data_IF_830870323913
#
_entry.id   IF_830870323913
#
_cell.length_a   1.000
_cell.length_b   1.000
_cell.length_c   1.000
_cell.angle_alpha   90.00
_cell.angle_beta   90.00
_cell.angle_gamma   90.00
#
_symmetry.space_group_name_H-M   'P 1'
#
loop_
_entity.id
_entity.type
_entity.pdbx_description
1 polymer ?
#
# COMPACT_ATOMS: atom_id res chain seq x y z
N UNK A 1 5.51 -19.38 2.06
CA UNK A 1 5.68 -20.09 2.88
C UNK A 1 7.67 -20.52 2.40
N UNK A 2 8.07 -19.94 1.66
CA UNK A 2 9.50 -20.06 1.04
C UNK A 2 10.75 -19.46 1.64
N UNK A 3 10.40 -17.76 2.22
CA UNK A 3 11.39 -17.11 2.69
C UNK A 3 12.14 -17.21 4.35
N UNK A 4 11.14 -18.16 5.20
CA UNK A 4 11.21 -18.38 6.21
C UNK A 4 12.80 -19.80 5.99
N UNK A 5 12.84 -20.40 5.19
CA UNK A 5 13.61 -21.98 4.89
C UNK A 5 15.18 -21.37 5.14
N UNK A 6 15.85 -20.16 4.54
CA UNK A 6 17.25 -19.70 4.48
C UNK A 6 17.53 -19.16 5.45
N UNK A 7 17.11 -18.48 6.69
CA UNK A 7 17.69 -18.10 7.56
C UNK A 7 18.35 -18.86 9.07
N UNK A 8 19.12 -19.34 8.84
CA UNK A 8 19.71 -19.92 9.86
C UNK A 8 20.56 -19.66 10.70
N UNK A 9 20.66 -18.21 10.17
CA UNK A 9 20.95 -17.08 11.57
C UNK A 9 20.04 -16.02 12.22
N UNK A 10 19.60 -16.41 13.09
CA UNK A 10 18.64 -15.74 14.02
C UNK A 10 19.21 -14.20 13.81
N UNK A 11 18.74 -12.92 13.58
CA UNK A 11 19.42 -11.96 13.59
C UNK A 11 20.29 -11.09 12.29
N UNK A 12 19.63 -11.41 11.09
CA UNK A 12 20.43 -11.05 9.96
C UNK A 12 20.54 -9.60 10.18
N UNK A 13 21.47 -8.94 9.41
CA UNK A 13 22.01 -7.91 9.50
C UNK A 13 21.06 -6.63 8.72
N UNK A 14 21.17 -6.03 10.00
CA UNK A 14 20.23 -4.89 9.76
C UNK A 14 20.49 -3.60 8.72
N UNK A 15 19.99 -3.84 7.75
CA UNK A 15 20.07 -2.48 6.47
C UNK A 15 19.48 -1.40 6.13
N UNK A 16 20.17 -0.47 5.72
CA UNK A 16 19.38 0.63 5.15
C UNK A 16 19.33 0.88 3.44
N UNK A 17 18.14 0.26 3.19
CA UNK A 17 17.77 0.69 1.61
C UNK A 17 16.42 1.82 1.25
N UNK A 18 16.52 2.07 0.26
CA UNK A 18 15.41 2.89 -0.22
C UNK A 18 14.50 2.33 -0.95
N UNK A 19 13.19 2.40 -0.83
CA UNK A 19 12.02 1.92 -1.16
C UNK A 19 10.75 2.11 -1.32
N UNK A 20 10.12 1.73 -1.91
CA UNK A 20 8.87 2.06 -2.02
C UNK A 20 7.20 1.07 -0.94
N UNK A 21 6.98 2.31 -0.49
CA UNK A 21 5.69 1.84 0.89
C UNK A 21 4.67 1.81 0.44
N UNK A 22 3.94 0.68 0.48
CA UNK A 22 2.34 0.76 0.52
C UNK A 22 1.59 0.14 1.43
N UNK A 23 0.43 0.93 2.01
CA UNK A 23 -0.06 0.97 2.32
C UNK A 23 -1.61 1.05 2.00
N UNK A 24 -2.77 -0.40 2.00
CA UNK A 24 -4.44 -0.15 1.72
C UNK A 24 -4.91 -0.79 2.61
N UNK A 25 -6.33 -0.43 3.21
CA UNK A 25 -7.30 -0.53 3.41
C UNK A 25 -8.81 -0.57 3.12
N UNK A 26 -9.81 -1.32 3.69
CA UNK A 26 -10.93 -1.04 3.30
C UNK A 26 -11.52 0.13 3.78
N UNK A 27 -12.22 1.28 3.23
CA UNK A 27 -12.71 2.35 3.58
C UNK A 27 -13.91 2.10 4.92
N UNK A 28 -14.23 2.03 5.96
CA UNK A 28 -15.16 2.35 7.07
C UNK A 28 -15.52 0.92 7.65
N UNK A 29 -14.23 0.09 7.04
CA UNK A 29 -14.13 -1.70 7.39
C UNK A 29 -14.73 -1.70 8.72
N UNK A 30 -14.36 -1.30 9.93
CA UNK A 30 -15.29 -1.67 11.42
C UNK A 30 -15.87 -1.30 11.21
N UNK A 31 -17.24 -0.20 10.45
CA UNK A 31 -18.80 0.26 10.53
C UNK A 31 -18.92 -1.04 10.00
N UNK A 32 -18.26 -1.21 8.83
CA UNK A 32 -19.47 -2.46 7.91
C UNK A 32 -19.04 -3.54 8.75
N UNK A 33 -18.06 -3.72 9.57
CA UNK A 33 -17.83 -5.47 10.18
C UNK A 33 -18.89 -5.66 11.19
N UNK A 34 -19.28 -4.26 12.04
CA UNK A 34 -20.21 -4.76 13.23
C UNK A 34 -21.47 -5.20 12.71
N UNK A 35 -21.71 -4.70 11.63
CA UNK A 35 -23.48 -5.14 10.72
C UNK A 35 -23.28 -6.33 9.97
N UNK A 36 -22.18 -7.34 10.53
CA UNK A 36 -22.05 -8.21 9.89
C UNK A 36 -22.09 -9.48 10.60
N UNK A 37 -22.28 -10.77 10.07
CA UNK A 37 -21.95 -11.64 10.75
C UNK A 37 -20.42 -11.88 10.73
N UNK A 38 -19.74 -12.55 11.80
CA UNK A 38 -18.38 -13.23 12.14
C UNK A 38 -17.84 -13.87 11.17
N UNK A 39 -18.23 -14.98 10.68
CA UNK A 39 -17.82 -15.50 9.54
C UNK A 39 -18.10 -15.16 8.25
N UNK A 40 -18.75 -14.15 8.20
CA UNK A 40 -18.92 -13.63 6.64
C UNK A 40 -17.64 -12.39 6.48
N UNK A 41 -17.49 -12.16 7.82
CA UNK A 41 -16.56 -10.76 8.02
C UNK A 41 -14.85 -11.56 7.83
N UNK A 42 -14.75 -12.51 8.16
CA UNK A 42 -13.49 -13.57 7.72
C UNK A 42 -13.59 -13.93 6.01
N UNK A 43 -14.45 -14.12 5.88
CA UNK A 43 -14.94 -14.44 4.10
C UNK A 43 -14.48 -13.63 3.37
N UNK A 44 -14.95 -12.65 3.83
CA UNK A 44 -14.95 -11.05 3.11
C UNK A 44 -13.31 -10.80 2.93
N UNK A 45 -12.30 -10.71 3.93
CA UNK A 45 -11.17 -10.46 4.62
C UNK A 45 -9.98 -11.03 3.35
N UNK A 46 -10.67 -12.62 3.62
CA UNK A 46 -9.94 -13.35 2.79
C UNK A 46 -9.83 -13.29 1.29
N UNK A 47 -11.53 -13.18 0.84
CA UNK A 47 -11.36 -12.83 -0.57
C UNK A 47 -10.39 -11.21 -0.90
N UNK A 48 -10.65 -10.22 0.06
CA UNK A 48 -9.94 -9.21 -0.46
C UNK A 48 -8.55 -9.01 0.17
N UNK A 49 -7.53 -9.50 1.24
CA UNK A 49 -6.39 -9.60 0.69
C UNK A 49 -5.53 -10.69 -0.49
N UNK A 50 -6.51 -11.81 -0.66
CA UNK A 50 -5.63 -12.63 -2.22
C UNK A 50 -6.15 -11.70 -2.99
N UNK A 51 -7.35 -11.06 -3.19
CA UNK A 51 -7.10 -10.31 -4.62
C UNK A 51 -6.36 -9.24 -4.48
N UNK A 52 -6.06 -8.49 -3.30
CA UNK A 52 -4.91 -7.08 -2.94
C UNK A 52 -3.45 -7.87 -3.34
N UNK A 53 -2.97 -8.66 -2.59
CA UNK A 53 -1.95 -9.84 -2.21
C UNK A 53 -1.25 -9.95 -4.34
N UNK A 54 -2.40 -10.43 -4.83
CA UNK A 54 -2.26 -11.27 -6.15
C UNK A 54 -1.64 -9.68 -7.03
N UNK A 55 -2.20 -8.75 -6.77
CA UNK A 55 -1.70 -7.82 -7.55
C UNK A 55 -0.10 -7.11 -7.19
N UNK A 56 0.12 -7.11 -5.68
CA UNK A 56 1.72 -6.63 -5.16
C UNK A 56 2.46 -7.68 -5.51
N UNK A 57 2.52 -9.07 -5.54
CA UNK A 57 2.97 -10.07 -6.48
C UNK A 57 3.33 -10.15 -7.63
N UNK A 58 2.03 -9.45 -8.85
CA UNK A 58 2.23 -9.19 -10.52
C UNK A 58 3.01 -8.06 -10.84
N UNK A 59 3.45 -7.05 -9.39
CA UNK A 59 3.73 -6.05 -9.69
C UNK A 59 5.38 -5.53 -9.41
N UNK A 60 5.98 -6.92 -8.70
CA UNK A 60 6.99 -7.60 -8.19
C UNK A 60 7.09 -6.91 -6.83
N UNK A 61 6.34 -6.45 -5.97
CA UNK A 61 6.18 -5.63 -4.38
C UNK A 61 6.04 -7.66 -3.37
N UNK A 62 6.67 -6.97 -2.26
CA UNK A 62 6.59 -8.48 -1.66
C UNK A 62 5.34 -7.91 0.05
N UNK A 63 4.50 -8.43 0.09
CA UNK A 63 3.69 -8.39 1.61
C UNK A 63 4.80 -8.88 2.77
N UNK A 64 4.66 -7.20 3.52
CA UNK A 64 5.22 -7.64 4.53
C UNK A 64 4.49 -7.50 5.82
N UNK A 65 2.74 -7.66 6.04
CA UNK A 65 2.04 -7.55 7.21
C UNK A 65 0.83 -7.36 6.48
N UNK A 66 -0.15 -8.10 7.25
CA UNK A 66 -1.83 -7.86 7.44
C UNK A 66 -2.01 -7.79 8.78
N UNK A 67 -2.63 -6.09 8.82
CA UNK A 67 -2.95 -5.37 10.10
C UNK A 67 -4.51 -5.44 9.86
N UNK A 68 -5.51 -6.52 10.78
CA UNK A 68 -7.23 -6.53 10.20
C UNK A 68 -7.06 -6.49 8.59
N UNK A 69 -8.10 -5.41 8.00
CA UNK A 69 -8.00 -5.44 6.72
C UNK A 69 -7.23 -4.21 5.93
N UNK A 70 -6.52 -3.80 6.51
CA UNK A 70 -5.13 -3.51 5.92
C UNK A 70 -3.84 -4.18 5.81
N UNK A 71 -3.42 -3.85 4.31
CA UNK A 71 -2.03 -4.93 3.66
C UNK A 71 -1.11 -4.00 3.85
N UNK A 72 0.26 -4.22 4.21
CA UNK A 72 1.27 -3.67 4.58
C UNK A 72 2.12 -4.35 2.98
N UNK A 73 2.68 -3.87 2.11
CA UNK A 73 3.79 -3.86 1.10
C UNK A 73 4.90 -3.32 0.70
N UNK A 74 5.82 -3.53 0.16
CA UNK A 74 6.97 -3.07 0.15
C UNK A 74 7.64 -3.62 -1.03
N UNK A 75 8.33 -2.59 -2.04
CA UNK A 75 8.62 -2.88 -3.33
C UNK A 75 10.39 -2.46 -3.15
N UNK A 76 10.70 -3.23 -3.33
CA UNK A 76 12.68 -3.09 -3.27
C UNK A 76 13.27 -4.09 -2.62
N UNK A 77 12.25 -5.16 -2.43
CA UNK A 77 12.77 -6.12 -1.17
C UNK A 77 13.45 -7.54 -2.32
N UNK A 78 14.15 -8.16 -2.45
CA UNK A 78 15.39 -8.36 -1.27
C UNK A 78 16.31 -6.79 -1.99
N UNK A 79 15.89 -6.71 -3.08
CA UNK A 79 17.23 -5.93 -3.62
C UNK A 79 16.38 -4.65 -4.54
N UNK A 80 17.00 -3.57 -4.42
CA UNK A 80 16.52 -2.46 -5.03
C UNK A 80 16.43 -2.80 -6.24
N UNK A 81 15.40 -2.32 -7.34
CA UNK A 81 15.29 -2.44 -8.49
C UNK A 81 14.79 -0.65 -8.76
N UNK A 82 15.26 -0.72 -9.99
CA UNK A 82 14.91 0.73 -11.03
C UNK A 82 13.44 1.03 -10.78
N UNK A 83 12.43 0.13 -11.00
CA UNK A 83 11.29 0.55 -11.38
C UNK A 83 10.69 0.31 -9.97
N UNK A 84 10.91 -0.20 -8.90
CA UNK A 84 10.65 -0.07 -7.32
C UNK A 84 9.11 1.00 -7.02
N UNK A 85 9.59 2.08 -7.40
CA UNK A 85 8.47 3.29 -7.37
C UNK A 85 7.37 3.30 -8.64
N UNK A 86 7.64 3.09 -9.79
CA UNK A 86 6.69 2.74 -10.88
C UNK A 86 6.31 1.38 -10.56
N UNK A 87 6.37 0.21 -9.94
CA UNK A 87 5.75 -0.65 -9.46
C UNK A 87 4.84 -0.41 -8.04
N UNK A 88 5.19 0.54 -7.27
CA UNK A 88 4.02 0.56 -6.68
C UNK A 88 3.32 1.44 -7.00
N UNK A 89 3.20 2.26 -8.14
CA UNK A 89 1.88 3.06 -8.42
C UNK A 89 1.31 2.45 -9.83
N UNK A 90 2.17 1.66 -10.16
CA UNK A 90 1.22 0.40 -11.04
C UNK A 90 0.39 -0.52 -10.81
N UNK A 91 0.82 -1.36 -8.78
CA UNK A 91 0.33 -1.96 -8.21
C UNK A 91 -1.27 -1.27 -7.03
N UNK A 92 -1.40 0.17 -7.24
CA UNK A 92 -1.91 1.06 -6.38
C UNK A 92 -3.50 1.26 -7.52
N UNK A 93 -3.12 1.30 -8.65
CA UNK A 93 -3.83 1.79 -10.13
C UNK A 93 -4.68 0.13 -10.03
N UNK A 94 -3.57 -1.02 -10.37
CA UNK A 94 -4.74 -2.12 -10.51
C UNK A 94 -5.26 -2.45 -9.32
N UNK A 95 -4.96 -2.62 -8.53
CA UNK A 95 -6.01 -2.46 -6.70
C UNK A 95 -6.77 -1.76 -7.27
N UNK A 96 -7.05 -0.85 -7.38
CA UNK A 96 -8.32 0.03 -7.65
C UNK A 96 -8.98 -0.44 -9.03
N UNK A 97 -8.77 -0.90 -9.95
CA UNK A 97 -9.30 -1.42 -11.26
C UNK A 97 -9.75 -2.92 -10.86
N UNK A 98 -9.41 -3.38 -9.78
CA UNK A 98 -9.71 -4.82 -9.16
C UNK A 98 -10.64 -4.74 -8.29
N UNK A 99 -10.44 -3.74 -6.92
CA UNK A 99 -11.75 -3.40 -6.20
C UNK A 99 -13.12 -3.18 -7.10
N UNK A 100 -13.16 -2.21 -8.03
CA UNK A 100 -14.07 -1.87 -9.08
C UNK A 100 -14.48 -2.92 -9.55
N UNK A 101 -13.92 -3.90 -10.48
CA UNK A 101 -14.03 -5.78 -10.77
C UNK A 101 -15.20 -5.72 -9.82
N UNK A 102 -13.94 -6.37 -8.64
CA UNK A 102 -15.06 -7.14 -7.49
C UNK A 102 -16.35 -6.54 -7.39
N UNK A 103 -16.51 -5.17 -7.01
CA UNK A 103 -17.47 -4.72 -6.78
C UNK A 103 -18.31 -4.54 -7.69
N UNK A 104 -18.62 -4.63 -9.00
CA UNK A 104 -19.54 -5.42 -9.98
C UNK A 104 -19.90 -6.76 -9.52
N UNK A 105 -18.84 -7.96 -9.18
CA UNK A 105 -19.87 -9.08 -9.18
C UNK A 105 -20.63 -8.88 -7.78
N UNK A 106 -19.88 -8.07 -6.50
CA UNK A 106 -20.66 -7.63 -5.43
C UNK A 106 -22.12 -7.17 -5.58
N UNK A 107 -22.19 -6.46 -6.17
CA UNK A 107 -23.23 -6.00 -6.83
C UNK A 107 -24.89 -6.71 -7.29
N UNK A 108 -24.20 -7.79 -8.03
CA UNK A 108 -24.92 -9.06 -8.63
C UNK A 108 -25.47 -9.66 -7.25
N UNK A 109 -24.64 -9.88 -6.49
CA UNK A 109 -25.07 -10.75 -5.15
C UNK A 109 -26.05 -9.59 -4.16
N UNK A 110 -26.09 -8.79 -4.37
CA UNK A 110 -26.78 -7.87 -3.50
C UNK A 110 -26.22 -7.19 -2.66
N UNK A 111 -24.45 -7.25 -2.81
CA UNK A 111 -23.52 -6.77 -1.56
C UNK A 111 -23.26 -5.47 -1.85
N UNK A 112 -22.76 -4.80 -0.77
CA UNK A 112 -22.89 -3.07 -1.32
C UNK A 112 -21.35 -3.18 -1.64
N UNK A 113 -20.52 -1.83 -2.57
CA UNK A 113 -19.57 -1.67 -3.05
C UNK A 113 -18.60 -1.58 -1.76
N UNK A 114 -17.20 -2.24 -2.29
CA UNK A 114 -16.40 -1.73 -1.32
C UNK A 114 -15.43 -0.46 -1.89
N UNK A 115 -15.13 0.14 -1.10
CA UNK A 115 -13.98 1.44 -1.16
C UNK A 115 -12.71 0.83 -0.83
N UNK A 116 -11.47 1.52 -1.37
CA UNK A 116 -10.49 1.06 -0.78
C UNK A 116 -9.62 2.59 -0.27
N UNK A 117 -8.67 2.60 0.31
CA UNK A 117 -7.83 3.28 1.04
C UNK A 117 -6.11 3.36 0.45
N UNK A 118 -5.89 3.82 -0.51
CA UNK A 118 -3.95 3.81 -0.76
C UNK A 118 -3.25 4.65 -0.58
N UNK A 119 -1.99 4.59 0.75
CA UNK A 119 -1.02 5.20 0.59
C UNK A 119 0.32 4.94 -0.05
N UNK A 120 0.96 5.61 -0.70
CA UNK A 120 2.31 5.80 -1.17
C UNK A 120 3.38 6.30 -0.70
N UNK A 121 4.60 5.78 -0.34
CA UNK A 121 5.73 6.90 -0.05
C UNK A 121 6.62 5.97 -0.53
N UNK A 122 8.04 6.58 -1.13
CA UNK A 122 9.10 6.49 -1.64
C UNK A 122 10.56 7.19 -0.58
N UNK A 123 11.67 5.95 -0.31
CA UNK A 123 12.75 6.44 0.49
C UNK A 123 13.14 5.48 1.33
N UNK A 124 14.47 5.97 2.31
CA UNK A 124 15.38 5.41 3.34
C UNK A 124 14.27 4.66 4.22
N UNK A 125 14.65 2.91 4.10
CA UNK A 125 13.69 2.37 5.68
C UNK A 125 15.06 1.77 5.80
N UNK A 126 14.88 1.07 6.82
CA UNK A 126 15.31 -0.32 8.01
C UNK A 126 14.94 -1.54 7.76
N UNK A 127 15.84 -2.35 7.48
CA UNK A 127 15.16 -3.53 7.06
C UNK A 127 16.00 -4.73 7.86
N UNK A 128 15.26 -5.94 8.39
CA UNK A 128 15.54 -6.23 9.24
C UNK A 128 15.42 -7.21 10.50
N UNK A 129 15.74 -8.28 11.31
CA UNK A 129 14.85 -8.79 11.86
C UNK A 129 14.56 -7.78 13.46
N UNK A 130 13.51 -7.95 14.04
CA UNK A 130 13.53 -7.36 15.24
C UNK A 130 12.62 -8.23 16.23
N UNK A 131 12.55 -8.19 17.34
CA UNK A 131 12.46 -9.12 18.49
C UNK A 131 13.47 -10.09 19.53
N UNK A 132 13.21 -10.89 20.00
CA UNK A 132 13.67 -11.62 20.86
C UNK A 132 13.98 -12.96 20.07
N UNK A 133 15.31 -13.89 20.79
CA UNK A 133 15.38 -15.27 20.37
C UNK A 133 14.23 -16.17 20.49
N UNK A 134 13.18 -15.67 21.17
CA UNK A 134 11.66 -16.87 20.82
C UNK A 134 11.02 -15.80 20.07
N UNK A 135 10.97 -14.51 19.62
CA UNK A 135 10.24 -14.28 18.31
C UNK A 135 10.56 -13.12 17.80
N UNK A 136 11.22 -13.87 16.55
CA UNK A 136 11.45 -12.96 15.51
C UNK A 136 10.89 -12.36 14.32
N UNK A 137 10.42 -11.23 14.36
CA UNK A 137 9.99 -10.75 12.78
C UNK A 137 11.10 -10.16 12.38
N UNK A 138 11.14 -10.33 11.21
CA UNK A 138 11.30 -9.52 9.42
C UNK A 138 10.18 -8.26 9.49
N UNK A 139 11.07 -6.98 9.63
CA UNK A 139 10.64 -6.11 9.11
C UNK A 139 10.65 -4.97 8.65
N UNK A 140 10.07 -3.54 8.47
CA UNK A 140 10.86 -2.28 7.24
C UNK A 140 10.07 -1.15 8.33
N UNK A 141 11.46 -0.77 8.56
CA UNK A 141 11.00 0.03 9.71
C UNK A 141 11.71 1.78 9.37
N UNK A 142 10.68 3.09 9.52
CA UNK A 142 11.38 4.37 9.12
C UNK A 142 10.62 5.23 8.71
N UNK A 143 10.89 6.49 8.55
CA UNK A 143 10.02 7.73 8.41
C UNK A 143 9.26 7.47 6.91
N UNK A 144 9.79 7.05 6.14
CA UNK A 144 8.98 5.82 4.66
C UNK A 144 7.79 5.64 5.13
N UNK A 145 8.23 4.54 6.09
CA UNK A 145 6.63 3.78 6.35
C UNK A 145 5.62 4.27 7.34
N UNK A 146 6.13 5.23 7.95
CA UNK A 146 4.94 6.03 8.81
C UNK A 146 4.44 7.11 7.89
N UNK A 147 5.20 7.66 7.24
CA UNK A 147 4.68 8.04 6.03
C UNK A 147 3.34 8.08 5.01
N UNK A 148 3.56 6.88 4.40
CA UNK A 148 2.94 6.04 3.83
C UNK A 148 1.56 5.78 3.96
N UNK A 149 1.69 5.14 5.54
CA UNK A 149 0.09 4.83 6.05
C UNK A 149 -0.33 6.20 6.75
N UNK A 150 0.51 7.73 7.17
CA UNK A 150 -0.74 8.27 7.15
C UNK A 150 -1.10 9.41 5.77
N UNK A 151 -0.51 8.45 5.03
CA UNK A 151 -0.89 8.80 3.48
C UNK A 151 -2.34 8.10 3.01
N UNK A 152 -2.11 7.05 3.35
CA UNK A 152 -3.35 5.88 3.27
C UNK A 152 -4.39 6.59 4.12
N UNK A 153 -4.43 7.28 5.38
CA UNK A 153 -5.58 7.72 6.31
C UNK A 153 -6.39 9.16 5.68
N UNK A 154 -4.98 9.70 4.95
CA UNK A 154 -5.75 10.92 4.19
C UNK A 154 -6.89 11.09 2.45
N UNK A 155 -6.53 9.80 2.62
CA UNK A 155 -7.62 9.17 1.41
C UNK A 155 -9.50 9.25 1.76
N UNK A 156 -9.25 9.37 2.80
CA UNK A 156 -10.64 9.61 3.75
C UNK A 156 -10.99 11.19 3.46
N UNK A 157 -10.15 11.78 3.75
CA UNK A 157 -9.95 13.77 3.43
C UNK A 157 -10.55 14.12 2.47
N UNK A 158 -9.66 13.40 1.13
CA UNK A 158 -9.60 13.98 0.11
C UNK A 158 -10.55 13.56 -0.49
N UNK A 159 -11.00 12.41 -0.33
CA UNK A 159 -12.35 11.46 -1.09
C UNK A 159 -11.58 10.78 -1.83
N UNK A 160 -10.51 10.29 -2.28
CA UNK A 160 -9.64 9.77 -3.15
C UNK A 160 -9.35 8.65 -2.52
N UNK A 161 -9.29 7.43 -3.52
CA UNK A 161 -8.79 6.41 -3.34
C UNK A 161 -7.18 5.90 -3.61
N UNK A 162 -6.05 7.00 -3.57
CA UNK A 162 -4.84 7.24 -3.72
C UNK A 162 -4.18 8.47 -3.13
N UNK A 163 -3.43 8.20 -2.29
CA UNK A 163 -2.62 9.64 -1.95
C UNK A 163 -1.16 9.03 -1.94
N UNK A 164 -0.45 10.17 -2.55
CA UNK A 164 1.01 9.31 -3.08
C UNK A 164 1.57 10.82 -2.52
N UNK A 165 2.65 10.33 -2.02
CA UNK A 165 4.03 11.28 -1.58
C UNK A 165 4.96 11.92 -2.73
N UNK A 166 5.11 12.68 -2.46
CA UNK A 166 6.04 13.48 -3.53
C UNK A 166 7.57 12.73 -3.71
N UNK A 167 8.22 12.61 -3.12
CA UNK A 167 9.32 11.97 -3.04
C UNK A 167 8.92 10.09 -3.59
N UNK A 168 7.84 9.44 -3.79
CA UNK A 168 7.45 8.85 -4.97
C UNK A 168 7.10 9.22 -6.75
N UNK A 169 6.53 10.14 -6.52
CA UNK A 169 6.44 10.85 -7.86
C UNK A 169 7.48 11.21 -8.58
N UNK A 170 8.59 11.70 -7.75
CA UNK A 170 9.94 12.30 -7.98
C UNK A 170 11.17 10.73 -8.78
N UNK A 171 10.90 10.08 -7.88
CA UNK A 171 11.54 8.77 -8.19
C UNK A 171 10.91 8.01 -9.55
N UNK A 172 9.41 7.91 -9.81
CA UNK A 172 8.64 7.56 -11.15
C UNK A 172 9.34 8.23 -11.92
N UNK A 173 9.28 9.80 -12.10
CA UNK A 173 10.02 10.54 -13.31
C UNK A 173 11.69 10.57 -13.59
N UNK A 174 12.03 9.81 -12.32
CA UNK A 174 13.82 9.56 -12.48
C UNK A 174 13.83 8.19 -12.98
N UNK A 175 12.68 7.43 -13.13
CA UNK A 175 13.16 5.72 -13.28
C UNK A 175 12.88 5.89 -14.99
N UNK A 176 12.90 4.59 -15.58
CA UNK A 176 13.14 3.98 -16.94
C UNK A 176 11.71 3.91 -17.20
N UNK A 177 10.82 5.14 -17.34
CA UNK A 177 9.96 5.51 -17.63
C UNK A 177 8.51 4.39 -18.30
N UNK A 178 7.88 3.54 -17.94
CA UNK A 178 7.16 3.09 -18.00
C UNK A 178 5.47 3.68 -17.23
N UNK A 179 5.85 4.20 -16.07
CA UNK A 179 4.47 4.67 -15.28
C UNK A 179 4.44 6.32 -15.46
N UNK A 180 5.34 6.83 -16.21
CA UNK A 180 5.21 7.82 -16.28
C UNK A 180 3.76 8.39 -17.34
N UNK A 181 2.88 7.78 -17.89
CA UNK A 181 1.38 7.62 -17.64
C UNK A 181 0.37 7.94 -16.73
N UNK A 182 1.12 7.33 -15.49
CA UNK A 182 0.05 7.01 -14.61
C UNK A 182 0.06 8.18 -13.50
N UNK A 183 1.48 8.76 -13.74
CA UNK A 183 1.64 10.45 -12.89
C UNK A 183 0.52 11.44 -13.41
N UNK A 184 -0.22 11.55 -14.86
CA UNK A 184 -0.85 12.16 -15.54
C UNK A 184 -1.77 12.17 -14.37
N UNK A 185 -2.39 11.10 -14.40
CA UNK A 185 -3.72 10.52 -13.55
C UNK A 185 -3.87 11.14 -11.82
N UNK A 186 -2.46 11.63 -11.49
CA UNK A 186 -2.63 12.83 -10.46
C UNK A 186 -2.31 14.10 -10.36
N UNK A 187 -2.90 14.09 -9.65
CA UNK A 187 -3.40 15.89 -8.90
C UNK A 187 -2.13 16.26 -7.75
N UNK A 188 -1.98 17.26 -7.94
CA UNK A 188 -0.47 17.84 -7.28
C UNK A 188 -1.98 18.85 -6.00
N UNK A 189 -1.74 18.44 -4.63
CA UNK A 189 -2.22 18.99 -3.15
C UNK A 189 -1.78 19.46 -2.71
N UNK A 190 -0.27 20.28 -3.28
CA UNK A 190 0.58 20.86 -2.31
C UNK A 190 1.16 20.14 -1.11
N UNK A 191 1.36 21.11 -0.22
CA UNK A 191 1.82 20.20 0.85
C UNK A 191 1.25 20.27 2.24
N UNK A 192 1.38 19.33 2.99
CA UNK A 192 -0.03 18.67 3.86
C UNK A 192 1.01 18.58 5.21
N UNK A 193 0.41 18.71 5.94
CA UNK A 193 0.88 18.24 7.75
C UNK A 193 0.31 17.34 8.20
N UNK A 194 1.68 16.39 7.97
CA UNK A 194 1.26 14.89 8.45
C UNK A 194 1.10 14.92 10.34
N UNK A 195 0.47 14.43 10.81
CA UNK A 195 0.50 14.20 12.67
C UNK A 195 1.13 13.42 13.03
N UNK A 196 2.46 14.29 13.90
CA UNK A 196 3.56 13.93 14.68
C UNK A 196 4.87 13.68 13.57
N UNK A 197 4.87 14.68 12.97
CA UNK A 197 5.86 14.62 11.77
C UNK A 197 6.58 16.37 11.78
N UNK A 198 7.71 16.56 11.99
CA UNK A 198 7.89 17.74 12.07
C UNK A 198 7.68 19.07 10.86
N UNK A 199 7.67 18.15 9.76
CA UNK A 199 7.58 19.07 8.72
C UNK A 199 6.56 18.74 6.93
N UNK A 200 6.06 19.66 6.78
CA UNK A 200 4.86 19.18 5.62
C UNK A 200 5.88 18.58 4.42
N UNK A 201 5.10 18.14 3.71
CA UNK A 201 5.08 16.67 3.05
C UNK A 201 4.05 16.90 1.40
N UNK A 202 4.78 17.37 0.52
CA UNK A 202 3.76 17.92 -0.49
C UNK A 202 3.33 16.17 -0.94
N UNK A 203 1.88 16.22 -1.39
CA UNK A 203 1.07 14.80 -1.47
C UNK A 203 0.57 15.37 -3.20
N UNK A 204 -0.20 13.71 -4.06
CA UNK A 204 -0.45 13.86 -4.89
C UNK A 204 -1.35 13.05 -4.57
N UNK A 205 -3.65 13.18 -5.52
CA UNK A 205 -4.12 12.70 -5.45
C UNK A 205 -4.49 11.76 -6.52
N UNK A 206 -5.18 10.92 -6.96
CA UNK A 206 -5.50 10.17 -7.87
C UNK A 206 -6.67 11.17 -8.43
N UNK A 207 -6.52 11.67 -9.70
CA UNK A 207 -7.91 12.40 -10.22
C UNK A 207 -9.31 11.63 -10.53
N UNK A 208 -10.36 12.11 -9.86
CA UNK A 208 -11.46 10.65 -10.29
C UNK A 208 -11.72 11.50 -11.98
N UNK A 209 -11.59 10.39 -12.76
CA UNK A 209 -12.06 10.60 -14.18
C UNK A 209 -13.71 10.52 -13.99
N UNK A 210 -13.92 11.41 -14.78
CA UNK A 210 -15.81 11.87 -15.07
C UNK A 210 -16.39 10.77 -15.10
N UNK A 211 -16.24 9.98 -15.07
CA UNK A 211 -16.82 8.31 -15.23
C UNK A 211 -16.90 7.26 -14.24
N UNK A 212 -17.25 7.56 -13.30
CA UNK A 212 -17.35 6.74 -12.03
C UNK A 212 -18.43 7.04 -11.18
N UNK A 213 -19.39 7.83 -11.40
CA UNK A 213 -21.11 8.23 -10.94
C UNK A 213 -21.64 6.91 -11.27
#
# INVERSE_FOLDING_TARGET
MEILAEHDQPLGDVRRQTVAVLFVDIVGFTRMAERMAPEAVVTMLRQFHQRITAQIFACGGTVEKYIGDAVFAVFGLPNVGPDDAANALRCAELMISTVAEWNSERSWEGESPLAIGIGLNYGPAVIGDVGCEQGLSFTVIGDTVNTAHRLQALTRSFETPLVVGDPLVGAVKMGPSSAAPLIDRLQDRGEQFLRGRTGAIRIWTRTLGNAET
#
